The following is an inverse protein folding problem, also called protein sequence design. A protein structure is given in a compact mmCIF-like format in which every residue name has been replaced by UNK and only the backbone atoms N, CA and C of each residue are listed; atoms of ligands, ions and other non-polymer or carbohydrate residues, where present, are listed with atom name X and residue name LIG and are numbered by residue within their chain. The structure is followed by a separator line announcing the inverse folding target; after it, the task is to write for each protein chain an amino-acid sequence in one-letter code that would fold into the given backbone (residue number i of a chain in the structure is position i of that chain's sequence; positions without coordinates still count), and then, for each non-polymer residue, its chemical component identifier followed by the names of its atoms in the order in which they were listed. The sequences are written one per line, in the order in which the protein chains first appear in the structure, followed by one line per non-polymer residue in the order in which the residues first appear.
data_IF_051371660446
#
_entry.id   IF_051371660446
#
_cell.length_a   1.000
_cell.length_b   1.000
_cell.length_c   1.000
_cell.angle_alpha   90.00
_cell.angle_beta   90.00
_cell.angle_gamma   90.00
#
_symmetry.space_group_name_H-M   'P 1'
#
loop_
_entity.id
_entity.type
_entity.pdbx_description
1 polymer ?
#
# COMPACT_ATOMS: atom_id res chain seq x y z
N UNK A 1 -12.43 -22.61 7.73
CA UNK A 1 -12.88 -21.17 7.22
C UNK A 1 -11.85 -20.73 6.81
N UNK A 2 -12.39 -20.59 5.27
CA UNK A 2 -11.58 -19.76 3.76
C UNK A 2 -11.80 -17.97 4.24
N UNK A 3 -11.00 -17.59 4.48
CA UNK A 3 -10.83 -15.80 4.07
C UNK A 3 -11.29 -15.82 2.67
N UNK A 4 -12.03 -14.84 2.42
CA UNK A 4 -12.39 -14.53 1.01
C UNK A 4 -11.96 -12.73 1.11
N UNK A 5 -10.86 -12.61 0.67
CA UNK A 5 -10.23 -10.94 0.67
C UNK A 5 -11.05 -10.49 -0.39
N UNK A 6 -11.92 -9.47 -0.25
CA UNK A 6 -12.39 -8.90 -1.48
C UNK A 6 -11.83 -7.80 -1.94
N UNK A 7 -11.31 -7.57 -3.19
CA UNK A 7 -10.22 -6.96 -4.10
C UNK A 7 -11.75 -5.70 -3.96
N UNK A 8 -13.05 -5.57 -3.98
CA UNK A 8 -13.59 -4.36 -4.66
C UNK A 8 -14.22 -3.71 -3.18
N UNK A 9 -13.54 -3.78 -2.54
CA UNK A 9 -14.11 -2.95 -1.03
C UNK A 9 -13.82 -1.57 -1.05
N UNK A 10 -14.56 -0.73 -1.58
CA UNK A 10 -14.57 0.55 -1.27
C UNK A 10 -13.98 1.14 -0.02
N UNK A 11 -12.91 1.72 0.10
CA UNK A 11 -12.38 2.74 1.34
C UNK A 11 -13.47 3.68 1.25
N UNK A 12 -13.80 3.77 2.25
CA UNK A 12 -15.29 4.46 2.52
C UNK A 12 -15.08 5.22 3.27
N UNK A 13 -15.69 7.10 2.64
CA UNK A 13 -15.01 8.14 2.76
C UNK A 13 -15.60 8.71 4.82
N UNK A 14 -16.19 7.75 5.70
CA UNK A 14 -16.56 8.00 6.80
C UNK A 14 -15.29 6.80 7.33
N UNK A 15 -14.24 7.49 7.21
CA UNK A 15 -12.67 6.94 7.59
C UNK A 15 -12.62 7.70 9.01
N UNK A 16 -13.27 6.24 9.78
CA UNK A 16 -12.70 6.64 11.29
C UNK A 16 -11.18 6.07 11.86
N UNK A 17 -10.74 7.15 12.59
CA UNK A 17 -9.06 6.70 13.15
C UNK A 17 -9.11 5.01 14.15
N UNK A 18 -10.82 4.81 14.50
CA UNK A 18 -10.95 3.53 14.79
C UNK A 18 -10.80 2.39 14.20
N UNK A 19 -11.91 2.70 12.72
CA UNK A 19 -11.41 1.12 11.86
C UNK A 19 -10.04 0.53 11.75
N UNK A 20 -8.58 2.24 11.74
CA UNK A 20 -7.39 2.22 11.27
C UNK A 20 -7.31 1.15 12.25
N UNK A 21 -7.47 1.59 13.61
CA UNK A 21 -6.69 1.11 14.75
C UNK A 21 -7.29 -0.48 14.95
N UNK A 22 -8.45 -0.75 14.92
CA UNK A 22 -8.84 -2.29 14.64
C UNK A 22 -8.30 -3.25 14.00
N UNK A 23 -8.03 -2.47 12.49
CA UNK A 23 -7.18 -3.38 11.45
C UNK A 23 -6.09 -2.75 11.44
N UNK A 24 -5.27 -2.62 12.05
CA UNK A 24 -3.59 -2.09 12.11
C UNK A 24 -2.86 -3.33 11.84
N UNK A 25 -3.61 -4.49 12.45
CA UNK A 25 -2.71 -6.15 11.92
C UNK A 25 -3.12 -6.40 10.68
N UNK A 26 -3.95 -5.70 9.80
CA UNK A 26 -4.43 -5.98 8.37
C UNK A 26 -3.46 -5.04 7.45
N UNK A 27 -2.71 -4.16 8.32
CA UNK A 27 -1.94 -3.36 7.54
C UNK A 27 -0.10 -4.28 7.72
N UNK A 28 0.23 -4.16 6.13
CA UNK A 28 1.74 -4.41 6.34
C UNK A 28 2.71 -3.85 5.29
N UNK A 29 3.92 -3.93 5.73
CA UNK A 29 5.16 -3.20 4.91
C UNK A 29 5.32 -3.93 3.68
N UNK A 30 5.42 -2.80 2.43
CA UNK A 30 5.09 -3.27 1.31
C UNK A 30 6.62 -2.65 0.73
N UNK A 31 7.51 -3.62 0.06
CA UNK A 31 8.53 -3.05 -0.65
C UNK A 31 8.78 -2.94 -2.23
N UNK A 32 8.64 -1.41 -2.00
CA UNK A 32 8.48 -0.91 -3.69
C UNK A 32 9.89 -0.88 -3.82
N UNK A 33 11.06 -0.47 -3.45
CA UNK A 33 12.23 -0.90 -3.96
C UNK A 33 13.21 -2.06 -3.84
N UNK A 34 13.36 -3.04 -4.32
CA UNK A 34 13.46 -4.68 -4.64
C UNK A 34 15.37 -4.62 -4.88
N UNK A 35 16.32 -5.40 -4.16
CA UNK A 35 17.21 -5.29 -5.11
C UNK A 35 16.80 -6.58 -6.77
N UNK A 36 17.85 -5.89 -7.12
CA UNK A 36 17.53 -6.72 -8.54
C UNK A 36 18.19 -7.90 -8.75
N UNK A 37 16.86 -9.04 -9.00
CA UNK A 37 17.84 -10.43 -9.43
C UNK A 37 18.60 -11.09 -10.48
N UNK A 38 17.97 -9.69 -11.00
CA UNK A 38 18.90 -10.18 -13.08
C UNK A 38 20.46 -9.22 -13.12
N UNK A 39 20.41 -8.25 -11.92
CA UNK A 39 21.20 -7.28 -12.17
C UNK A 39 22.09 -7.11 -10.29
N UNK A 40 23.11 -7.63 -10.40
CA UNK A 40 23.80 -7.50 -8.53
C UNK A 40 23.78 -6.42 -8.98
N UNK A 41 24.08 -5.50 -7.11
CA UNK A 41 24.09 -4.39 -7.26
C UNK A 41 23.68 -3.15 -7.07
N UNK A 42 22.06 -3.67 -8.62
CA UNK A 42 21.51 -2.93 -8.39
C UNK A 42 20.09 -3.28 -7.93
N UNK A 43 19.18 -2.05 -7.88
CA UNK A 43 18.01 -1.97 -7.51
C UNK A 43 16.86 -1.71 -8.67
N UNK A 44 15.84 -2.42 -8.60
CA UNK A 44 14.75 -2.21 -9.30
C UNK A 44 13.09 -1.43 -8.54
N UNK A 45 12.33 -0.99 -9.34
CA UNK A 45 11.16 -0.61 -9.09
C UNK A 45 10.40 -1.73 -9.55
N UNK A 46 9.62 -2.17 -8.00
CA UNK A 46 8.49 -3.15 -7.65
C UNK A 46 7.43 -2.48 -8.30
N UNK A 47 7.18 -1.93 -9.68
CA UNK A 47 5.95 -1.28 -9.94
C UNK A 47 4.27 -2.28 -9.80
N UNK A 48 4.46 -2.97 -9.35
CA UNK A 48 3.49 -4.23 -9.10
C UNK A 48 2.62 -3.77 -7.36
N UNK A 49 3.45 -3.43 -7.01
CA UNK A 49 3.55 -3.18 -5.46
C UNK A 49 3.03 -1.99 -5.01
N UNK A 50 3.67 -0.88 -5.89
CA UNK A 50 3.47 0.79 -5.86
C UNK A 50 2.18 0.54 -6.28
N UNK A 51 1.55 -0.06 -6.93
CA UNK A 51 -0.06 0.25 -8.13
C UNK A 51 -0.97 -0.72 -6.98
N UNK A 52 -0.39 -1.32 -6.37
CA UNK A 52 -1.27 -1.88 -5.10
C UNK A 52 -1.79 -1.25 -4.14
N UNK A 53 -1.17 0.21 -3.83
CA UNK A 53 -1.22 0.45 -2.80
C UNK A 53 -1.25 2.22 -3.38
N UNK A 54 -0.72 2.69 -4.34
CA UNK A 54 -1.44 4.24 -5.10
C UNK A 54 -2.10 4.09 -6.27
N UNK A 55 -2.14 3.11 -6.92
CA UNK A 55 -3.20 2.84 -7.81
C UNK A 55 -4.32 2.87 -7.38
N UNK A 56 -4.51 2.48 -6.26
CA UNK A 56 -5.86 2.57 -5.70
C UNK A 56 -7.22 3.75 -5.95
N UNK A 57 -8.37 3.94 -6.14
CA UNK A 57 -9.10 5.01 -6.70
C UNK A 57 -9.48 5.98 -5.54
N UNK A 58 -9.19 5.43 -4.54
CA UNK A 58 -9.47 6.29 -3.19
C UNK A 58 -8.40 7.33 -3.10
N UNK A 59 -7.26 7.22 -3.28
CA UNK A 59 -6.34 7.69 -3.65
C UNK A 59 -5.46 8.40 -4.52
N UNK A 60 -6.38 8.08 -5.73
CA UNK A 60 -5.71 8.69 -7.30
C UNK A 60 -6.45 10.28 -7.12
N UNK A 61 -5.64 10.69 -7.63
CA UNK A 61 -5.81 12.42 -8.18
C UNK A 61 -5.59 13.05 -6.75
N UNK A 62 -5.13 12.38 -5.38
CA UNK A 62 -4.89 13.07 -3.85
C UNK A 62 -3.75 14.00 -4.04
N UNK A 63 -3.02 14.60 -3.75
CA UNK A 63 -1.80 15.41 -3.11
C UNK A 63 -0.94 14.28 -2.15
N UNK A 64 -0.01 14.11 -2.00
CA UNK A 64 0.85 13.18 -1.55
C UNK A 64 1.91 14.29 -0.65
N UNK A 65 1.71 13.84 0.98
CA UNK A 65 2.70 13.99 1.30
C UNK A 65 3.73 13.04 2.09
N UNK A 66 5.13 13.66 2.21
CA UNK A 66 5.73 12.79 2.67
C UNK A 66 6.70 13.48 4.54
N UNK A 67 6.49 12.93 4.89
CA UNK A 67 7.15 12.65 6.45
C UNK A 67 8.56 12.22 6.38
N UNK A 68 9.29 13.07 6.50
CA UNK A 68 10.57 12.73 6.66
C UNK A 68 11.14 12.84 7.96
N UNK A 69 11.04 11.68 8.87
CA UNK A 69 12.16 12.03 10.44
C UNK A 69 13.86 11.96 10.18
N UNK A 70 14.00 13.00 10.10
CA UNK A 70 15.50 13.98 10.21
C UNK A 70 15.89 13.30 11.66
#
# INVERSE_FOLDING_TARGET
MSFDFDLTAPFQTAFTTRDQHEHRHKVRPVQIIAPSSTQPGKFRLNESALNSVLGHSACANKKVSWIVNV
#
